data_IF_659849706839
#
_entry.id   IF_659849706839
#
_cell.length_a   1.000
_cell.length_b   1.000
_cell.length_c   1.000
_cell.angle_alpha   90.00
_cell.angle_beta   90.00
_cell.angle_gamma   90.00
#
_symmetry.space_group_name_H-M   'P 1'
#
loop_
_entity.id
_entity.type
_entity.pdbx_description
1 polymer ?
#
# COMPACT_ATOMS: atom_id res chain seq x y z
N UNK A 1 15.54 28.09 -82.58
CA UNK A 1 15.58 27.00 -81.35
C UNK A 1 16.17 27.37 -80.24
N UNK A 2 14.98 28.57 -79.42
CA UNK A 2 15.63 29.13 -78.09
C UNK A 2 15.56 28.10 -77.08
N UNK A 3 16.45 27.71 -76.55
CA UNK A 3 16.64 26.51 -75.09
C UNK A 3 16.19 27.28 -74.04
N UNK A 4 15.36 26.89 -73.52
CA UNK A 4 14.67 27.84 -72.22
C UNK A 4 15.24 26.75 -71.57
N UNK A 5 16.06 27.04 -70.68
CA UNK A 5 16.70 26.44 -69.38
C UNK A 5 15.21 26.32 -68.83
N UNK A 6 15.53 24.95 -67.79
CA UNK A 6 14.47 25.70 -66.62
C UNK A 6 15.11 26.26 -64.91
N UNK A 7 14.54 26.96 -64.38
CA UNK A 7 14.89 27.14 -63.32
C UNK A 7 15.65 26.05 -62.31
N UNK A 8 16.67 26.22 -61.36
CA UNK A 8 17.13 24.98 -60.57
C UNK A 8 16.24 25.21 -59.01
N UNK A 9 15.43 25.81 -59.04
CA UNK A 9 15.12 26.83 -57.38
C UNK A 9 13.73 25.90 -56.66
N UNK A 10 14.13 25.03 -56.76
CA UNK A 10 12.09 24.69 -55.73
C UNK A 10 13.02 23.26 -54.64
N UNK A 11 14.09 22.78 -54.84
CA UNK A 11 14.42 22.08 -53.97
C UNK A 11 15.30 22.13 -52.77
N UNK A 12 15.61 23.59 -52.48
CA UNK A 12 15.95 24.03 -51.28
C UNK A 12 15.60 24.19 -50.17
N UNK A 13 14.44 24.28 -49.81
CA UNK A 13 13.82 24.52 -48.74
C UNK A 13 13.31 23.56 -47.48
N UNK A 14 12.80 22.55 -48.79
CA UNK A 14 12.32 21.14 -47.87
C UNK A 14 13.77 20.44 -47.22
N UNK A 15 14.65 20.65 -47.82
CA UNK A 15 15.83 20.36 -47.46
C UNK A 15 16.69 21.01 -46.38
N UNK A 16 16.47 22.19 -45.99
CA UNK A 16 17.27 23.19 -44.87
C UNK A 16 15.76 23.18 -43.95
N UNK A 17 14.44 22.71 -44.23
CA UNK A 17 13.62 22.50 -43.03
C UNK A 17 13.91 21.33 -42.04
N UNK A 18 14.27 19.77 -42.89
CA UNK A 18 14.82 18.66 -42.50
C UNK A 18 16.40 18.82 -41.62
N UNK A 19 17.20 19.48 -42.29
CA UNK A 19 18.20 19.73 -41.95
C UNK A 19 18.07 20.79 -40.30
N UNK A 20 17.21 21.61 -39.97
CA UNK A 20 16.87 22.52 -38.59
C UNK A 20 16.55 21.73 -37.84
N UNK A 21 15.37 20.75 -38.26
CA UNK A 21 14.81 19.36 -37.54
C UNK A 21 15.84 18.05 -37.00
N UNK A 22 16.57 18.25 -38.03
CA UNK A 22 17.69 17.13 -37.53
C UNK A 22 18.60 18.01 -36.08
N UNK A 23 19.50 19.06 -36.36
CA UNK A 23 19.95 19.96 -35.80
C UNK A 23 19.37 20.25 -34.22
N UNK A 24 17.66 20.29 -34.66
CA UNK A 24 17.22 20.18 -32.82
C UNK A 24 17.15 18.97 -32.86
N UNK A 25 17.27 17.73 -32.78
CA UNK A 25 17.24 16.37 -32.65
C UNK A 25 18.68 16.09 -31.70
N UNK A 26 19.74 16.59 -32.66
CA UNK A 26 20.71 16.42 -31.87
C UNK A 26 21.17 16.97 -30.63
N UNK A 27 20.47 18.49 -30.63
CA UNK A 27 20.89 19.34 -29.64
C UNK A 27 20.09 18.95 -28.27
N UNK A 28 18.83 18.20 -28.47
CA UNK A 28 17.84 17.49 -27.15
C UNK A 28 18.54 16.05 -26.96
N UNK A 29 19.09 14.90 -28.02
CA UNK A 29 20.35 14.04 -27.78
C UNK A 29 21.28 14.67 -26.58
N UNK A 30 21.89 15.57 -27.33
CA UNK A 30 22.79 16.36 -26.19
C UNK A 30 22.15 16.73 -24.66
N UNK A 31 21.26 17.39 -24.99
CA UNK A 31 20.20 18.23 -23.54
C UNK A 31 20.22 16.91 -22.41
N UNK A 32 19.84 15.88 -23.20
CA UNK A 32 19.16 14.50 -22.32
C UNK A 32 20.97 13.60 -21.83
N UNK A 33 21.21 13.64 -22.78
CA UNK A 33 22.41 12.76 -22.15
C UNK A 33 23.39 13.61 -21.52
N UNK A 34 22.87 14.87 -20.89
CA UNK A 34 23.77 15.80 -19.61
C UNK A 34 22.72 15.58 -18.65
N UNK A 35 21.67 15.90 -18.63
CA UNK A 35 20.83 15.61 -17.94
C UNK A 35 20.65 14.02 -17.21
N UNK A 36 20.94 13.06 -17.89
CA UNK A 36 21.86 11.88 -17.41
C UNK A 36 22.35 11.53 -16.54
N UNK A 37 23.66 12.39 -16.99
CA UNK A 37 24.52 12.46 -15.89
C UNK A 37 24.81 12.98 -15.04
N UNK A 38 24.06 14.05 -14.95
CA UNK A 38 23.54 14.87 -13.75
C UNK A 38 22.69 13.91 -12.64
N UNK A 39 21.78 13.65 -13.01
CA UNK A 39 20.63 12.38 -12.15
C UNK A 39 21.90 11.32 -11.45
N UNK A 40 22.74 10.64 -12.58
CA UNK A 40 23.48 9.72 -12.03
C UNK A 40 24.23 10.49 -10.91
N UNK A 41 25.18 11.81 -11.35
CA UNK A 41 25.73 12.47 -9.77
C UNK A 41 24.87 12.60 -8.94
N UNK A 42 23.45 12.81 -9.13
CA UNK A 42 22.85 13.40 -7.44
C UNK A 42 22.83 11.99 -7.29
N UNK A 43 22.39 10.85 -7.82
CA UNK A 43 21.74 9.98 -7.34
C UNK A 43 23.21 9.27 -6.12
N UNK A 44 24.54 9.00 -6.73
CA UNK A 44 25.45 8.52 -6.53
C UNK A 44 25.53 9.78 -4.97
N UNK A 45 25.64 10.84 -4.94
CA UNK A 45 25.41 11.90 -4.03
C UNK A 45 25.01 11.43 -2.97
N UNK A 46 23.58 10.53 -3.41
CA UNK A 46 22.45 10.45 -2.72
C UNK A 46 22.77 9.01 -1.55
N UNK A 47 23.39 8.05 -2.82
CA UNK A 47 23.99 7.07 -1.99
C UNK A 47 24.91 6.57 -1.23
N UNK A 48 26.15 7.70 -1.25
CA UNK A 48 27.14 8.32 -0.43
C UNK A 48 26.22 8.64 0.87
N UNK A 49 25.20 9.61 0.60
CA UNK A 49 24.87 10.51 2.15
C UNK A 49 24.09 9.32 3.05
N UNK A 50 23.35 8.19 2.35
CA UNK A 50 22.66 7.25 2.96
C UNK A 50 23.42 6.25 3.23
N UNK A 51 24.84 5.85 2.99
CA UNK A 51 25.95 5.06 2.72
C UNK A 51 26.49 5.08 4.28
N UNK A 52 26.32 3.44 4.86
CA UNK A 52 27.23 3.09 5.49
C UNK A 52 26.19 2.49 6.88
N UNK A 53 25.75 3.80 7.81
CA UNK A 53 24.76 3.82 8.59
C UNK A 53 23.77 2.81 8.57
N UNK A 54 23.51 1.13 8.53
CA UNK A 54 22.32 0.36 8.16
C UNK A 54 21.11 1.06 9.04
N UNK A 55 19.80 1.23 8.69
CA UNK A 55 19.12 1.22 9.12
C UNK A 55 18.95 0.61 10.21
N UNK A 56 19.87 -0.72 10.55
CA UNK A 56 19.94 -1.48 11.63
C UNK A 56 20.24 -1.38 13.08
N UNK A 57 21.03 -0.39 12.68
CA UNK A 57 21.90 0.67 13.82
C UNK A 57 20.62 1.42 14.55
N UNK A 58 19.12 1.72 13.82
CA UNK A 58 18.22 2.98 14.41
C UNK A 58 17.22 1.91 14.69
N UNK A 59 17.18 0.61 14.59
CA UNK A 59 16.61 -0.21 14.84
C UNK A 59 15.93 -0.49 16.45
N UNK A 60 15.10 -0.45 16.79
CA UNK A 60 14.96 -0.72 18.74
C UNK A 60 15.02 -2.00 18.59
N UNK A 61 15.35 -2.43 19.73
CA UNK A 61 15.27 -3.93 20.29
C UNK A 61 13.76 -3.93 20.60
N UNK A 62 13.18 -5.27 19.37
CA UNK A 62 12.13 -5.73 19.33
C UNK A 62 11.88 -6.78 20.23
N UNK A 63 10.84 -6.17 21.51
CA UNK A 63 10.65 -7.53 23.04
C UNK A 63 9.75 -8.52 22.45
N UNK A 64 10.36 -9.72 22.79
CA UNK A 64 9.65 -10.90 22.21
C UNK A 64 8.04 -10.75 23.34
N UNK A 65 7.01 -10.22 22.70
CA UNK A 65 5.98 -10.20 23.47
C UNK A 65 5.13 -11.36 23.07
N UNK A 66 4.40 -11.86 24.73
CA UNK A 66 3.50 -13.25 24.41
C UNK A 66 2.55 -12.03 24.27
N UNK A 67 1.07 -12.29 23.58
CA UNK A 67 0.34 -11.94 23.20
C UNK A 67 -1.06 -12.07 24.52
N UNK A 68 -1.46 -11.16 24.74
CA UNK A 68 -2.70 -11.49 26.09
C UNK A 68 -4.19 -10.71 25.55
N UNK A 69 -5.03 -11.05 25.76
CA UNK A 69 -6.48 -10.85 25.14
C UNK A 69 -6.98 -10.00 26.69
N UNK A 70 -6.56 -10.60 28.05
CA UNK A 70 -7.05 -9.48 28.94
C UNK A 70 -6.32 -7.75 29.24
N UNK A 71 -7.35 -7.07 29.26
CA UNK A 71 -7.28 -6.10 29.32
C UNK A 71 -6.55 -5.32 30.63
N UNK A 72 -5.76 -4.78 30.68
CA UNK A 72 -5.17 -3.96 32.32
C UNK A 72 -5.34 -2.57 32.27
N UNK A 73 -5.41 -2.18 33.35
CA UNK A 73 -6.11 -0.58 33.40
C UNK A 73 -4.88 0.33 32.56
N UNK A 74 -3.29 -0.07 32.31
CA UNK A 74 -2.73 0.48 31.77
C UNK A 74 -2.63 0.24 30.42
N UNK A 75 -2.99 -0.91 29.93
CA UNK A 75 -3.37 -1.13 28.18
C UNK A 75 -4.70 0.06 27.68
N UNK A 76 -5.62 -0.44 28.47
CA UNK A 76 -6.67 0.37 28.42
C UNK A 76 -6.16 1.88 28.20
N UNK A 77 -5.85 2.46 29.15
CA UNK A 77 -4.85 3.92 28.85
C UNK A 77 -4.38 4.15 27.45
N UNK A 78 -3.04 3.32 26.99
CA UNK A 78 -2.35 3.32 25.93
C UNK A 78 -3.15 2.98 24.92
N UNK A 79 -4.23 2.47 24.64
CA UNK A 79 -5.25 2.26 23.90
C UNK A 79 -6.06 3.70 23.52
N UNK A 80 -6.25 4.21 24.39
CA UNK A 80 -7.32 5.73 24.55
C UNK A 80 -6.32 6.79 23.84
N UNK A 81 -4.61 6.44 24.33
CA UNK A 81 -3.98 7.37 24.02
C UNK A 81 -3.55 7.10 22.83
N UNK A 82 -3.71 6.06 22.10
CA UNK A 82 -3.27 5.49 20.83
C UNK A 82 -4.70 5.92 19.74
N UNK A 83 -5.47 5.67 19.99
CA UNK A 83 -6.59 6.57 19.08
C UNK A 83 -6.43 7.92 19.45
N UNK A 84 -6.49 9.08 20.02
CA UNK A 84 -5.27 10.07 20.17
C UNK A 84 -4.97 10.48 19.13
N UNK A 85 -3.71 9.86 18.71
CA UNK A 85 -2.35 10.00 18.17
C UNK A 85 -2.57 9.49 16.70
N UNK A 86 -3.21 8.11 16.50
CA UNK A 86 -3.71 7.82 15.49
C UNK A 86 -4.66 7.49 15.03
N UNK A 87 -5.70 7.95 15.60
CA UNK A 87 -7.18 7.86 15.32
C UNK A 87 -7.63 6.04 14.56
N UNK A 88 -8.09 6.00 13.73
CA UNK A 88 -8.39 4.46 13.40
C UNK A 88 -7.28 3.56 13.00
N UNK A 89 -6.13 4.40 12.73
CA UNK A 89 -4.94 2.71 12.50
C UNK A 89 -4.59 1.77 13.88
N UNK A 90 -5.44 0.58 13.81
CA UNK A 90 -5.45 -0.05 14.86
C UNK A 90 -4.19 -0.82 14.69
N UNK A 91 -3.28 -0.88 13.73
CA UNK A 91 -2.61 -1.44 13.55
C UNK A 91 -1.56 -1.09 14.55
N UNK A 92 -1.39 0.52 14.01
CA UNK A 92 -0.38 1.16 14.79
C UNK A 92 -0.40 1.15 16.70
N UNK A 93 -1.97 1.38 16.81
CA UNK A 93 -2.48 1.42 18.36
C UNK A 93 -2.03 -0.38 18.55
N UNK A 94 -2.53 -1.29 18.26
CA UNK A 94 -1.80 -2.79 18.72
C UNK A 94 0.23 -2.80 18.56
N UNK A 95 0.79 -2.12 17.83
CA UNK A 95 2.24 -2.26 17.90
C UNK A 95 2.05 -1.60 19.52
N UNK A 96 1.99 -0.34 19.52
CA UNK A 96 2.57 0.36 21.01
C UNK A 96 2.34 0.08 22.01
N UNK A 97 0.94 -0.49 22.24
CA UNK A 97 0.10 -1.57 23.36
C UNK A 97 1.56 -3.00 23.28
N UNK A 98 1.75 -3.47 22.60
CA UNK A 98 2.96 -4.76 21.67
C UNK A 98 2.49 -6.07 22.40
N UNK A 99 1.48 -6.07 23.05
CA UNK A 99 1.09 -7.81 23.53
C UNK A 99 -0.27 -7.54 23.11
N UNK A 100 -1.08 -6.61 22.41
CA UNK A 100 -2.59 -6.86 21.45
C UNK A 100 -2.45 -7.20 19.98
N UNK A 101 -3.70 -7.58 19.26
CA UNK A 101 -3.26 -7.33 18.15
C UNK A 101 -4.62 -6.22 17.42
N UNK A 102 -4.17 -6.15 16.38
CA UNK A 102 -5.09 -5.53 15.71
C UNK A 102 -6.61 -5.25 15.77
N UNK A 103 -7.31 -6.99 16.06
CA UNK A 103 -8.15 -7.17 16.20
C UNK A 103 -8.70 -7.04 17.82
N UNK A 104 -7.40 -7.19 18.66
CA UNK A 104 -8.53 -6.77 20.56
C UNK A 104 -8.84 -5.24 20.30
N UNK A 105 -7.87 -4.55 19.40
CA UNK A 105 -8.10 -2.93 19.74
C UNK A 105 -9.12 -2.68 18.89
N UNK A 106 -9.74 -3.02 17.97
CA UNK A 106 -10.88 -3.11 16.94
C UNK A 106 -11.90 -3.69 18.15
N UNK A 107 -11.88 -4.50 18.75
CA UNK A 107 -12.80 -5.02 19.62
C UNK A 107 -12.98 -4.04 21.07
N UNK A 108 -12.04 -3.57 21.27
CA UNK A 108 -11.74 -2.17 22.31
C UNK A 108 -12.42 -1.39 21.87
N UNK A 109 -12.51 -0.60 20.64
CA UNK A 109 -12.45 0.54 20.03
C UNK A 109 -14.11 0.14 20.57
N UNK A 110 -14.76 -0.95 20.23
CA UNK A 110 -16.55 -1.14 20.05
C UNK A 110 -17.35 -1.11 21.43
N UNK A 111 -15.87 -2.00 22.66
CA UNK A 111 -16.66 -1.96 23.76
C UNK A 111 -16.54 -0.80 24.96
N UNK A 112 -15.49 -0.45 24.41
CA UNK A 112 -15.49 1.29 25.21
C UNK A 112 -15.40 2.09 24.57
N UNK A 113 -16.02 2.16 23.47
CA UNK A 113 -16.57 3.55 23.10
C UNK A 113 -17.25 4.74 23.70
N UNK A 114 -18.02 4.62 24.60
CA UNK A 114 -18.66 5.05 25.51
C UNK A 114 -18.25 5.94 26.47
N UNK A 115 -17.57 5.01 27.22
CA UNK A 115 -17.09 4.68 28.47
C UNK A 115 -15.47 5.88 28.56
N UNK A 116 -14.80 5.79 27.10
CA UNK A 116 -13.51 6.57 27.11
C UNK A 116 -14.19 7.73 25.97
N UNK A 117 -15.00 8.00 26.04
CA UNK A 117 -15.62 8.97 24.69
C UNK A 117 -14.81 9.12 23.52
N UNK A 118 -14.87 8.17 22.83
CA UNK A 118 -13.85 7.70 21.95
C UNK A 118 -14.44 8.57 20.48
N UNK A 119 -15.41 8.79 20.94
CA UNK A 119 -16.01 9.70 19.56
C UNK A 119 -15.55 10.91 19.44
N UNK A 120 -15.48 11.73 20.67
CA UNK A 120 -15.13 13.19 21.12
C UNK A 120 -13.19 12.88 20.22
N UNK A 121 -12.86 12.39 21.22
CA UNK A 121 -11.06 11.74 20.71
C UNK A 121 -11.40 11.54 19.06
N UNK A 122 -11.99 11.00 18.93
CA UNK A 122 -11.82 10.63 17.21
C UNK A 122 -11.88 11.83 16.10
N UNK A 123 -13.34 12.87 16.82
CA UNK A 123 -13.09 14.13 16.06
C UNK A 123 -12.64 14.69 16.29
N UNK A 124 -11.81 14.72 17.04
CA UNK A 124 -10.41 15.72 17.51
C UNK A 124 -9.25 15.63 16.38
N UNK A 125 -9.10 14.04 16.43
CA UNK A 125 -8.04 14.27 15.66
C UNK A 125 -8.30 13.77 14.19
N UNK A 126 -9.63 14.11 13.83
CA UNK A 126 -9.87 14.23 12.69
C UNK A 126 -9.77 15.71 12.10
N UNK A 127 -10.24 16.74 12.87
CA UNK A 127 -9.93 17.89 12.52
C UNK A 127 -8.41 18.50 12.61
N UNK A 128 -7.82 17.70 13.20
CA UNK A 128 -6.22 18.12 13.15
C UNK A 128 -5.30 17.47 11.75
N UNK A 129 -5.84 16.06 11.41
CA UNK A 129 -5.38 15.22 10.49
C UNK A 129 -6.36 15.13 9.08
N UNK A 130 -7.32 15.33 9.04
CA UNK A 130 -7.92 15.12 8.08
C UNK A 130 -8.63 14.41 8.24
N UNK A 131 -9.66 13.88 7.41
CA UNK A 131 -10.59 12.50 7.20
C UNK A 131 -9.81 11.24 6.95
N UNK A 132 -9.83 10.41 7.46
CA UNK A 132 -8.65 8.65 7.37
C UNK A 132 -9.80 8.24 6.09
N UNK A 133 -9.15 7.73 5.36
CA UNK A 133 -9.31 7.32 4.54
C UNK A 133 -8.92 5.74 4.35
N UNK A 134 -8.86 4.75 5.71
CA UNK A 134 -8.28 3.22 5.06
C UNK A 134 -9.29 2.69 4.00
N UNK A 135 -8.49 2.24 2.62
CA UNK A 135 -8.83 1.57 2.18
C UNK A 135 -8.75 -0.01 2.64
N UNK A 136 -9.69 -0.93 3.17
CA UNK A 136 -9.39 -2.09 4.15
C UNK A 136 -9.04 -2.73 2.76
N UNK A 137 -7.58 -2.79 2.75
CA UNK A 137 -6.98 -3.80 2.33
C UNK A 137 -7.57 -5.55 3.08
N UNK A 138 -8.60 -5.70 2.50
CA UNK A 138 -9.11 -7.48 2.74
C UNK A 138 -7.46 -8.54 2.86
N UNK A 139 -7.97 -9.12 3.97
CA UNK A 139 -6.39 -9.88 3.98
C UNK A 139 -6.66 -11.00 3.31
N UNK A 140 -5.67 -11.12 2.18
CA UNK A 140 -5.93 -12.39 1.34
C UNK A 140 -4.85 -13.52 2.32
N UNK A 141 -5.54 -14.40 2.21
CA UNK A 141 -5.48 -15.89 2.81
C UNK A 141 -4.53 -16.87 2.18
N UNK A 142 -2.91 -16.56 2.79
CA UNK A 142 -2.14 -17.39 2.26
C UNK A 142 -2.25 -18.23 3.06
N UNK A 143 -2.59 -19.54 2.26
CA UNK A 143 -2.83 -20.63 2.47
C UNK A 143 -1.66 -21.43 2.13
N UNK A 144 -0.76 -22.17 3.56
CA UNK A 144 0.53 -22.98 3.25
C UNK A 144 0.75 -23.78 2.35
N UNK A 145 1.70 -23.37 1.23
CA UNK A 145 2.23 -24.70 0.43
C UNK A 145 2.77 -25.71 1.57
N UNK A 146 2.24 -26.86 0.99
CA UNK A 146 2.64 -28.43 2.02
C UNK A 146 3.10 -28.72 0.84
N UNK A 147 4.13 -29.12 0.53
CA UNK A 147 4.57 -29.78 -0.80
C UNK A 147 4.70 -31.73 -0.34
N UNK A 148 4.48 -32.60 -1.28
CA UNK A 148 4.20 -33.87 -0.77
C UNK A 148 3.35 -34.79 -2.16
N UNK A 149 4.00 -34.74 -3.09
CA UNK A 149 3.75 -35.91 -4.07
C UNK A 149 2.76 -36.39 -4.66
N UNK A 150 2.64 -37.09 -6.28
CA UNK A 150 1.67 -37.26 -6.70
C UNK A 150 1.40 -38.25 -7.13
N UNK A 151 0.17 -39.28 -6.88
CA UNK A 151 -0.51 -40.33 -7.24
C UNK A 151 -1.83 -40.12 -7.48
N UNK A 152 -2.27 -40.81 -8.66
CA UNK A 152 -3.59 -41.48 -9.19
C UNK A 152 -4.62 -41.48 -8.76
N UNK A 153 -5.30 -41.36 -9.80
CA UNK A 153 -6.59 -41.99 -9.81
C UNK A 153 -8.44 -41.78 -9.72
N UNK A 154 -8.93 -41.70 -10.73
CA UNK A 154 -10.42 -42.29 -10.97
C UNK A 154 -11.46 -41.10 -10.13
N UNK A 155 -12.46 -40.19 -11.16
CA UNK A 155 -13.40 -40.46 -11.37
C UNK A 155 -14.46 -40.99 -10.73
N UNK A 156 -15.68 -40.93 -10.58
CA UNK A 156 -16.93 -41.40 -9.29
C UNK A 156 -17.63 -40.16 -9.73
N UNK A 157 -19.08 -40.19 -10.37
CA UNK A 157 -20.21 -39.52 -10.31
C UNK A 157 -21.18 -39.61 -9.48
N UNK A 158 -21.65 -38.59 -8.61
CA UNK A 158 -23.38 -39.22 -8.26
C UNK A 158 -23.02 -39.72 -6.97
N UNK A 159 -23.86 -39.73 -5.86
CA UNK A 159 -25.53 -39.19 -5.86
C UNK A 159 -26.22 -39.36 -4.76
N UNK A 160 -26.66 -38.38 -3.92
CA UNK A 160 -28.46 -38.67 -3.60
C UNK A 160 -28.75 -38.45 -2.07
N UNK A 161 -29.57 -38.46 -1.45
CA UNK A 161 -30.02 -38.74 -0.25
C UNK A 161 -29.62 -38.15 1.11
N UNK A 162 -30.79 -37.65 2.37
CA UNK A 162 -31.67 -37.52 2.14
C UNK A 162 -31.83 -36.60 3.77
N UNK A 163 -33.33 -36.16 3.13
CA UNK A 163 -34.49 -35.53 4.01
C UNK A 163 -34.09 -35.43 5.83
N UNK A 164 -34.37 -34.66 6.05
CA UNK A 164 -35.92 -34.44 6.79
C UNK A 164 -36.42 -33.07 7.76
N UNK A 165 -37.42 -32.65 7.65
CA UNK A 165 -38.34 -32.29 8.16
C UNK A 165 -38.06 -31.19 9.73
N UNK A 166 -38.58 -30.10 9.06
CA UNK A 166 -39.32 -29.71 10.25
C UNK A 166 -39.75 -28.08 10.11
N UNK A 167 -41.22 -28.12 10.04
CA UNK A 167 -41.87 -27.13 9.95
C UNK A 167 -43.59 -27.40 10.66
N UNK A 168 -42.96 -26.38 12.03
CA UNK A 168 -44.41 -26.27 12.78
C UNK A 168 -44.19 -25.01 13.52
N UNK A 169 -45.78 -24.49 13.13
CA UNK A 169 -46.15 -23.49 13.75
C UNK A 169 -46.16 -23.11 15.49
N UNK A 170 -45.91 -21.47 15.64
CA UNK A 170 -46.61 -21.35 16.92
C UNK A 170 -45.73 -19.84 17.32
N UNK A 171 -46.04 -18.99 17.47
CA UNK A 171 -47.37 -18.52 18.32
C UNK A 171 -47.48 -16.48 18.57
N UNK A 172 -48.43 -16.22 18.54
CA UNK A 172 -48.54 -15.09 19.45
C UNK A 172 -48.01 -13.64 18.95
N UNK A 173 -49.10 -12.55 18.44
CA UNK A 173 -49.85 -12.07 19.23
C UNK A 173 -51.28 -11.19 18.39
#
# INVERSE_FOLDING_TARGET
>A
MAMVSPDPNTTSDANSTGLSILKHMENEVIALKKQVQNNKAQVASLRTRIGSESIQTLKPANPTVRLNAKWSNDELLLAVQGVRQFGRNFKAIAEIIGNKTENHVRSFFVTYRKRYDLDAILKEWEEEHGPFDIKEEKPEDTNSTKDGLPSTSSVGTSNSTSSSTRGTTSKSH
#
